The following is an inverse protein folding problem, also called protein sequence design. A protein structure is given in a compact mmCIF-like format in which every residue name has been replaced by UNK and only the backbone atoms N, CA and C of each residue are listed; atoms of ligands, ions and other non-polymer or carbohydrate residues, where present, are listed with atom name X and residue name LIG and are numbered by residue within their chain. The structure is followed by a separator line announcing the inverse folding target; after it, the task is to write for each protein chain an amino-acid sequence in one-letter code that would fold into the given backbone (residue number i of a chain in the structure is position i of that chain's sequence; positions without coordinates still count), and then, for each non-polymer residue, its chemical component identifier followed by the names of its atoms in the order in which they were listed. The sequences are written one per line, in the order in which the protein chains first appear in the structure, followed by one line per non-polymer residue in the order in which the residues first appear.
data_IF_112285673531
#
_entry.id   IF_112285673531
#
_cell.length_a   1.000
_cell.length_b   1.000
_cell.length_c   1.000
_cell.angle_alpha   90.00
_cell.angle_beta   90.00
_cell.angle_gamma   90.00
#
_symmetry.space_group_name_H-M   'P 1'
#
loop_
_entity.id
_entity.type
_entity.pdbx_description
1 polymer ?
#
# COMPACT_ATOMS: atom_id res chain seq x y z
N UNK A 1 -21.39 5.10 -12.16
CA UNK A 1 -20.37 5.42 -10.67
C UNK A 1 -19.24 5.85 -11.32
N UNK A 2 -18.32 6.75 -10.34
CA UNK A 2 -17.25 7.14 -10.93
C UNK A 2 -16.44 5.44 -10.62
N UNK A 3 -15.61 4.77 -11.37
CA UNK A 3 -14.62 4.32 -11.38
C UNK A 3 -13.42 4.93 -10.53
N UNK A 4 -13.15 4.55 -9.22
CA UNK A 4 -11.66 4.66 -8.23
C UNK A 4 -10.82 3.60 -9.31
N UNK A 5 -9.94 4.39 -10.01
CA UNK A 5 -8.70 3.28 -10.65
C UNK A 5 -8.69 2.56 -9.42
N UNK A 6 -8.32 0.96 -9.51
CA UNK A 6 -7.55 0.50 -8.24
C UNK A 6 -6.00 1.13 -8.04
N UNK A 7 -5.87 1.36 -6.71
CA UNK A 7 -4.48 1.66 -6.79
C UNK A 7 -3.15 0.60 -7.43
N UNK A 8 -3.05 1.26 -8.39
CA UNK A 8 -1.34 0.56 -9.12
C UNK A 8 -0.65 0.12 -7.81
N UNK A 9 -0.66 -1.42 -7.97
CA UNK A 9 0.51 -1.56 -6.91
C UNK A 9 1.58 -0.90 -7.08
N UNK A 10 1.28 0.06 -5.85
CA UNK A 10 3.08 0.78 -5.37
C UNK A 10 2.84 -0.02 -3.77
N UNK A 11 3.67 -1.03 -4.20
CA UNK A 11 4.41 -1.80 -2.52
C UNK A 11 5.73 -0.84 -2.43
N UNK A 12 5.43 0.61 -2.26
CA UNK A 12 6.70 1.68 -2.28
C UNK A 12 6.14 2.30 -1.17
N UNK A 13 6.83 2.89 -0.32
CA UNK A 13 6.88 4.17 0.42
C UNK A 13 7.13 5.44 -0.40
N UNK A 14 6.52 6.14 -0.23
CA UNK A 14 7.52 7.62 -0.91
C UNK A 14 7.84 8.17 0.36
N UNK A 15 9.40 8.34 0.38
CA UNK A 15 10.66 8.45 1.12
C UNK A 15 11.00 9.61 0.46
N UNK A 16 11.37 10.95 1.01
CA UNK A 16 12.70 11.48 0.53
C UNK A 16 12.49 12.09 -0.68
N UNK A 17 11.12 12.44 -1.39
CA UNK A 17 11.10 12.73 -2.93
C UNK A 17 11.05 11.18 -4.14
N UNK A 18 10.94 10.31 -3.29
CA UNK A 18 11.31 8.78 -4.31
C UNK A 18 10.44 8.07 -3.55
N UNK A 19 9.45 7.45 -4.76
CA UNK A 19 9.17 5.83 -4.33
C UNK A 19 10.80 5.08 -3.97
N UNK A 20 10.97 4.76 -2.89
CA UNK A 20 11.40 3.54 -1.94
C UNK A 20 11.15 2.15 -2.00
N UNK A 21 11.43 0.99 -2.02
CA UNK A 21 11.08 0.23 -1.87
C UNK A 21 11.03 -0.16 0.00
N UNK A 22 10.19 -1.10 0.46
CA UNK A 22 10.97 -0.89 1.89
C UNK A 22 11.44 -2.05 2.34
N UNK A 23 12.02 -2.25 3.87
CA UNK A 23 12.69 -3.03 3.78
C UNK A 23 11.92 -4.36 4.67
N UNK A 24 10.57 -3.89 4.93
CA UNK A 24 9.78 -5.18 5.43
C UNK A 24 9.02 -6.08 4.33
N UNK A 25 8.93 -7.15 4.67
CA UNK A 25 8.15 -8.07 4.32
C UNK A 25 6.75 -8.42 4.18
N UNK A 26 6.41 -7.51 5.22
CA UNK A 26 4.76 -7.56 5.55
C UNK A 26 3.81 -7.03 4.35
N UNK A 27 2.86 -7.32 4.28
CA UNK A 27 1.77 -6.90 3.63
C UNK A 27 0.25 -6.26 4.45
N UNK A 28 -0.25 -5.55 4.43
CA UNK A 28 -1.49 -4.92 4.73
C UNK A 28 -2.19 -5.38 3.41
N UNK A 29 -3.36 -5.70 3.75
CA UNK A 29 -4.74 -6.33 2.85
C UNK A 29 -5.62 -5.23 2.53
N UNK A 30 -6.10 -4.22 1.47
CA UNK A 30 -6.85 -3.08 1.75
C UNK A 30 -8.45 -3.79 1.19
N UNK A 31 -9.46 -3.46 2.10
CA UNK A 31 -10.49 -4.70 1.73
C UNK A 31 -11.50 -3.02 1.42
N UNK A 32 -12.77 -3.52 0.22
CA UNK A 32 -13.99 -2.60 0.18
C UNK A 32 -14.72 -2.81 1.68
N UNK A 33 -15.19 -1.66 2.32
CA UNK A 33 -16.02 -1.46 3.14
C UNK A 33 -17.20 -1.81 2.72
N UNK A 34 -17.52 -1.42 1.65
CA UNK A 34 -18.93 -1.45 0.79
C UNK A 34 -19.39 -3.12 -0.03
N UNK A 35 -18.34 -3.11 -0.42
CA UNK A 35 -18.17 -5.01 -0.93
C UNK A 35 -17.96 -5.84 -0.60
N UNK A 36 -16.99 -6.13 1.01
CA UNK A 36 -16.14 -6.56 1.58
C UNK A 36 -14.47 -7.55 0.45
N UNK A 37 -14.60 -7.15 -0.81
CA UNK A 37 -13.75 -7.46 -1.91
C UNK A 37 -12.83 -7.15 -1.53
N UNK A 38 -11.53 -7.97 -2.01
CA UNK A 38 -10.30 -6.92 -1.96
C UNK A 38 -10.01 -6.02 -2.67
N UNK A 39 -9.48 -4.92 -2.69
CA UNK A 39 -9.04 -3.51 -3.37
C UNK A 39 -7.58 -3.95 -3.71
N UNK A 40 -6.54 -4.22 -2.95
CA UNK A 40 -5.23 -4.14 -2.90
C UNK A 40 -4.50 -5.05 -1.50
N UNK A 41 -3.41 -4.79 -1.84
CA UNK A 41 -1.95 -5.24 -0.57
C UNK A 41 -0.90 -4.21 -0.80
N UNK A 42 -0.92 -3.33 0.45
CA UNK A 42 0.06 -2.32 0.68
C UNK A 42 1.29 -3.20 1.26
N UNK A 43 2.17 -2.75 1.19
CA UNK A 43 3.31 -2.73 2.21
C UNK A 43 3.32 -2.49 3.20
N UNK A 44 3.61 -2.76 4.52
CA UNK A 44 3.54 -2.77 5.56
C UNK A 44 4.93 -1.82 5.97
N UNK A 45 5.02 -0.41 6.26
CA UNK A 45 6.32 0.13 7.23
C UNK A 45 6.55 -0.65 8.52
N UNK A 46 7.64 -0.57 8.37
CA UNK A 46 8.56 -1.20 9.52
C UNK A 46 9.35 -0.78 10.40
N UNK A 47 9.69 -0.33 11.77
CA UNK A 47 10.42 0.84 12.67
C UNK A 47 11.49 1.17 11.72
N UNK A 48 12.29 0.71 10.83
CA UNK A 48 13.27 0.49 10.03
C UNK A 48 13.14 1.63 9.20
N UNK A 49 11.50 1.67 8.47
CA UNK A 49 11.75 2.65 7.36
C UNK A 49 10.83 4.09 8.41
N UNK A 50 10.90 4.20 9.17
CA UNK A 50 10.11 5.62 10.02
C UNK A 50 11.96 6.08 10.56
N UNK A 51 12.71 5.68 11.41
CA UNK A 51 14.19 6.12 11.62
C UNK A 51 14.68 6.73 10.42
#
# INVERSE_FOLDING_TARGET
MPTIPAPAQRGEFFLDGRFEATTGERHLAVTNPATEEPLASLRSASRADVD
#
